data_IF_269954871850
#
_entry.id   IF_269954871850
#
_cell.length_a   1.000
_cell.length_b   1.000
_cell.length_c   1.000
_cell.angle_alpha   90.00
_cell.angle_beta   90.00
_cell.angle_gamma   90.00
#
_symmetry.space_group_name_H-M   'P 1'
#
loop_
_entity.id
_entity.type
_entity.pdbx_description
1 polymer ?
#
# COMPACT_ATOMS: atom_id res chain seq x y z
N UNK A 1 -5.58 21.79 1.80
CA UNK A 1 -5.96 21.14 0.59
C UNK A 1 -5.94 19.56 0.75
N UNK A 2 -7.20 19.53 -0.09
CA UNK A 2 -7.99 18.48 -0.02
C UNK A 2 -6.45 17.10 -0.56
N UNK A 3 -6.38 15.77 0.07
CA UNK A 3 -5.76 14.63 -0.76
C UNK A 3 -6.57 14.61 -2.42
N UNK A 4 -5.29 14.53 -3.36
CA UNK A 4 -5.63 13.73 -4.63
C UNK A 4 -5.27 12.28 -4.01
N UNK A 5 -6.10 11.58 -5.58
CA UNK A 5 -5.72 10.17 -5.76
C UNK A 5 -4.02 9.40 -5.70
N UNK A 6 -3.12 10.90 -6.43
CA UNK A 6 -1.62 11.14 -6.57
C UNK A 6 -0.75 10.95 -5.26
N UNK A 7 -1.64 11.40 -4.35
CA UNK A 7 -0.90 11.67 -3.01
C UNK A 7 -0.72 10.79 -2.16
N UNK A 8 0.31 9.73 -2.25
CA UNK A 8 0.14 8.13 -2.27
C UNK A 8 1.34 8.38 -0.68
N UNK A 9 1.31 7.39 0.15
CA UNK A 9 1.89 6.74 1.38
C UNK A 9 2.31 5.25 0.88
N UNK A 10 3.60 5.12 0.32
CA UNK A 10 3.68 4.01 -0.50
C UNK A 10 4.85 3.11 0.83
N UNK A 11 4.39 1.51 1.62
CA UNK A 11 5.36 1.15 2.34
C UNK A 11 5.53 -0.82 0.97
N UNK A 12 6.75 -0.36 1.39
CA UNK A 12 6.98 -1.80 0.43
C UNK A 12 8.04 -3.03 1.78
N UNK A 13 7.05 -3.95 1.05
CA UNK A 13 7.26 -5.09 2.24
C UNK A 13 7.40 -6.20 1.65
N UNK A 14 8.46 -6.06 0.81
CA UNK A 14 9.03 -7.23 0.42
C UNK A 14 8.82 -9.18 0.47
N UNK A 15 8.15 -8.88 2.27
CA UNK A 15 8.60 -10.30 2.84
C UNK A 15 6.95 -10.67 2.64
N UNK A 16 6.47 -11.69 1.64
CA UNK A 16 5.24 -11.83 1.77
C UNK A 16 4.16 -12.26 2.81
N UNK A 17 4.66 -12.65 4.21
CA UNK A 17 3.87 -13.04 5.41
C UNK A 17 3.57 -11.01 5.94
N UNK A 18 4.70 -10.25 6.18
CA UNK A 18 4.70 -8.94 6.59
C UNK A 18 3.26 -8.50 5.61
N UNK A 19 3.63 -8.64 4.05
CA UNK A 19 2.48 -8.01 2.96
C UNK A 19 0.92 -8.87 3.90
N UNK A 20 0.83 -9.66 3.86
CA UNK A 20 -0.18 -10.37 4.01
C UNK A 20 -1.02 -9.66 5.44
N UNK A 21 -0.02 -10.08 6.55
CA UNK A 21 -0.38 -9.50 7.72
C UNK A 21 -0.69 -8.55 7.45
N UNK A 22 -0.25 -6.98 7.14
CA UNK A 22 -0.91 -5.69 7.10
C UNK A 22 -1.70 -5.49 6.30
N UNK A 23 -1.98 -6.06 5.06
CA UNK A 23 -3.15 -6.12 4.07
C UNK A 23 -4.50 -6.65 4.68
N UNK A 24 -4.21 -7.78 5.82
CA UNK A 24 -5.40 -8.49 6.36
C UNK A 24 -5.60 -7.51 7.86
N UNK A 25 -4.86 -7.08 8.12
CA UNK A 25 -5.42 -5.66 9.34
C UNK A 25 -5.84 -4.92 9.22
N UNK A 26 -5.48 -4.12 7.56
CA UNK A 26 -6.47 -2.95 7.04
C UNK A 26 -7.50 -3.45 6.86
N UNK A 27 -8.04 -4.73 6.18
CA UNK A 27 -9.80 -5.13 6.09
C UNK A 27 -9.92 -5.28 7.38
N UNK A 28 -9.31 -6.14 8.56
CA UNK A 28 -10.20 -6.57 9.51
C UNK A 28 -10.52 -5.08 10.47
N UNK A 29 -10.13 -4.00 10.47
CA UNK A 29 -10.04 -1.99 10.79
C UNK A 29 -10.91 -1.97 9.90
N UNK A 30 -11.72 -2.29 9.05
CA UNK A 30 -13.01 -2.13 8.09
C UNK A 30 -12.24 -1.42 7.06
N UNK A 31 -11.10 -1.16 6.42
CA UNK A 31 -10.28 -0.56 5.45
C UNK A 31 -10.71 -1.89 4.43
N UNK A 32 -11.32 -1.45 3.22
CA UNK A 32 -11.54 -1.88 1.93
C UNK A 32 -10.32 -1.79 1.20
N UNK A 33 -9.75 -2.30 -0.04
CA UNK A 33 -8.89 -2.16 -0.76
C UNK A 33 -9.83 -1.10 -1.75
N UNK A 34 -9.22 -0.40 -2.36
CA UNK A 34 -9.75 0.55 -3.12
C UNK A 34 -8.89 0.26 -4.60
N UNK A 35 -9.75 0.38 -6.11
CA UNK A 35 -8.44 0.64 -7.28
C UNK A 35 -7.44 1.59 -7.08
N UNK A 36 -6.38 1.32 -7.42
CA UNK A 36 -5.27 2.05 -8.05
C UNK A 36 -5.67 3.61 -9.01
N UNK A 37 -5.23 4.79 -8.71
CA UNK A 37 -5.40 5.83 -9.85
C UNK A 37 -4.00 5.31 -11.05
N UNK A 38 -3.44 4.85 -10.49
CA UNK A 38 -2.34 3.96 -11.94
C UNK A 38 -2.17 2.86 -11.14
N UNK A 39 -2.68 1.90 -12.21
CA UNK A 39 -2.59 0.33 -12.27
C UNK A 39 -1.31 -0.66 -11.82
N UNK A 40 -0.52 0.23 -12.06
CA UNK A 40 1.29 -0.25 -11.79
C UNK A 40 0.61 -0.62 -10.53
N UNK A 41 0.03 0.24 -9.47
CA UNK A 41 0.13 -0.28 -7.95
C UNK A 41 -0.95 -1.58 -7.87
N UNK A 42 -1.57 -1.81 -8.53
CA UNK A 42 -2.46 -3.16 -8.32
C UNK A 42 -2.09 -4.72 -9.06
N UNK A 43 -0.90 -4.33 -9.51
CA UNK A 43 0.24 -5.79 -9.82
C UNK A 43 0.54 -6.54 -8.79
N UNK A 44 1.00 -6.25 -7.82
CA UNK A 44 1.77 -6.16 -6.81
C UNK A 44 1.37 -5.67 -5.25
N UNK A 45 0.37 -4.74 -5.29
CA UNK A 45 0.20 -4.44 -3.82
C UNK A 45 -1.35 -4.17 -3.90
N UNK A 46 -1.63 -3.59 -2.88
CA UNK A 46 -3.33 -3.02 -2.48
C UNK A 46 -3.15 -1.50 -2.20
N UNK A 47 -3.84 -0.96 -2.66
CA UNK A 47 -4.65 0.79 -2.47
C UNK A 47 -5.77 0.40 -1.06
N UNK A 48 -5.81 1.50 -0.06
CA UNK A 48 -6.34 1.93 0.94
C UNK A 48 -6.74 2.98 0.78
N UNK A 49 -7.93 3.42 1.33
CA UNK A 49 -8.09 5.08 2.04
C UNK A 49 -7.95 5.06 3.09
N UNK A 50 -6.90 5.89 3.78
CA UNK A 50 -7.43 6.29 5.38
C UNK A 50 -8.36 7.41 5.75
N UNK A 51 -8.31 7.11 7.43
CA UNK A 51 -9.62 8.34 7.41
C UNK A 51 -9.90 9.66 6.90
N UNK A 52 -8.85 10.13 6.39
CA UNK A 52 -8.52 11.89 6.36
C UNK A 52 -8.80 11.55 4.49
N UNK A 53 -8.71 10.63 4.05
CA UNK A 53 -8.80 10.71 2.43
C UNK A 53 -7.39 10.47 1.31
N UNK A 54 -6.88 9.91 2.33
CA UNK A 54 -4.91 9.60 1.61
C UNK A 54 -5.14 8.22 1.38
N UNK A 55 -4.10 8.04 0.48
CA UNK A 55 -4.25 6.67 -0.39
C UNK A 55 -2.76 6.02 0.31
N UNK A 56 -3.11 4.83 0.92
CA UNK A 56 -1.81 3.75 1.77
C UNK A 56 -1.11 2.96 0.60
N UNK A 57 -0.25 2.74 0.16
CA UNK A 57 -0.55 1.29 -0.70
C UNK A 57 0.46 0.47 -0.27
N UNK A 58 0.30 -0.61 0.09
CA UNK A 58 0.80 -1.56 0.65
C UNK A 58 1.63 -2.66 -0.82
N UNK A 59 2.58 -2.55 -0.70
CA UNK A 59 3.82 -3.18 -1.86
C UNK A 59 4.34 -4.17 -1.83
N UNK A 60 3.77 -5.11 -2.37
CA UNK A 60 5.15 -6.86 -2.16
C UNK A 60 5.95 -6.79 -2.90
N UNK A 61 6.97 -5.63 -2.83
CA UNK A 61 8.18 -5.57 -3.52
C UNK A 61 8.94 -5.12 -2.65
N UNK A 62 10.39 -5.26 -2.94
CA UNK A 62 12.07 -4.34 -2.20
C UNK A 62 11.38 -3.41 -2.99
N UNK A 63 11.93 -2.01 -1.83
CA UNK A 63 11.89 -0.52 -2.17
C UNK A 63 12.76 -0.30 -3.30
N UNK A 64 12.79 0.58 -4.38
CA UNK A 64 14.05 0.44 -4.93
C UNK A 64 15.42 1.02 -4.87
N UNK A 65 14.91 1.87 -3.42
CA UNK A 65 16.33 2.48 -3.31
C UNK A 65 16.81 2.16 -1.63
N UNK A 66 16.05 0.95 -0.94
CA UNK A 66 16.94 0.10 0.08
C UNK A 66 18.00 -1.10 -0.59
N UNK A 67 19.09 -1.17 -0.83
CA UNK A 67 20.14 -2.30 -1.06
C UNK A 67 19.13 -3.31 -0.23
N UNK A 68 18.94 -4.94 -0.70
CA UNK A 68 18.66 -5.83 0.30
C UNK A 68 20.31 -6.35 0.57
N UNK A 69 20.68 -6.06 1.76
CA UNK A 69 21.58 -6.31 2.41
C UNK A 69 22.20 -5.95 3.62
N UNK A 70 21.83 -6.53 4.65
CA UNK A 70 22.25 -6.45 5.77
C UNK A 70 22.08 -7.70 6.91
#
# INVERSE_FOLDING_TARGET
MAPTQGNLLVFYLPQLGAYHTATSRMRYQGFDPVASFNPFWDRFGQTFEDADGYRVVLMNLASPTVRAGA
#
